data_IF_369674417057
#
_entry.id   IF_369674417057
#
_cell.length_a   1.000
_cell.length_b   1.000
_cell.length_c   1.000
_cell.angle_alpha   90.00
_cell.angle_beta   90.00
_cell.angle_gamma   90.00
#
_symmetry.space_group_name_H-M   'P 1'
#
loop_
_entity.id
_entity.type
_entity.pdbx_description
1 polymer ?
#
# COMPACT_ATOMS: atom_id res chain seq x y z
N UNK A 1 -4.01 -11.14 -0.22
CA UNK A 1 -5.28 -9.88 0.04
C UNK A 1 -5.86 -9.38 -1.12
N UNK A 2 -7.18 -9.99 -1.72
CA UNK A 2 -7.35 -9.40 -3.13
C UNK A 2 -8.24 -7.76 -3.24
N UNK A 3 -7.94 -7.69 -4.01
CA UNK A 3 -8.12 -5.83 -4.30
C UNK A 3 -7.59 -4.92 -4.71
N UNK A 4 -7.67 -3.57 -4.61
CA UNK A 4 -6.49 -2.30 -5.36
C UNK A 4 -5.11 -2.33 -4.02
N UNK A 5 -3.71 -1.84 -4.45
CA UNK A 5 -2.63 -1.80 -3.52
C UNK A 5 -3.50 -0.27 -2.21
N UNK A 6 -4.03 0.82 -3.23
CA UNK A 6 -4.80 1.35 -2.55
C UNK A 6 -5.73 1.29 -1.40
N UNK A 7 -6.57 0.06 -1.94
CA UNK A 7 -7.51 -0.59 -0.33
C UNK A 7 -7.07 -1.29 0.24
N UNK A 8 -5.75 -2.15 0.02
CA UNK A 8 -4.69 -2.69 1.01
C UNK A 8 -4.43 -1.67 1.81
N UNK A 9 -4.09 -0.32 1.27
CA UNK A 9 -3.15 0.30 2.14
C UNK A 9 -4.14 1.14 3.18
N UNK A 10 -5.38 1.25 2.64
CA UNK A 10 -6.62 2.09 3.25
C UNK A 10 -7.21 1.03 4.59
N UNK A 11 -7.35 -0.40 4.28
CA UNK A 11 -7.72 -1.34 4.84
C UNK A 11 -9.03 -0.67 6.04
N UNK A 12 -9.93 -0.21 4.83
CA UNK A 12 -10.96 0.53 5.42
C UNK A 12 -11.22 2.01 6.16
N UNK A 13 -10.10 2.73 6.18
CA UNK A 13 -10.23 3.94 6.35
C UNK A 13 -10.20 4.89 4.96
N UNK A 14 -10.60 6.32 4.87
CA UNK A 14 -11.22 7.18 3.82
C UNK A 14 -10.02 7.16 3.80
N UNK A 15 -9.26 7.84 2.23
CA UNK A 15 -7.95 8.29 1.79
C UNK A 15 -8.32 9.78 2.39
N UNK A 16 -7.39 10.06 3.04
CA UNK A 16 -6.16 11.53 3.69
C UNK A 16 -5.29 11.43 2.32
N UNK A 17 -5.07 12.70 1.10
CA UNK A 17 -4.67 12.55 0.56
C UNK A 17 -2.95 12.95 0.69
N UNK A 18 -3.16 14.27 2.39
CA UNK A 18 -1.61 14.36 1.99
C UNK A 18 -1.12 13.21 3.45
N UNK A 19 -1.63 13.10 4.23
CA UNK A 19 -1.04 11.54 5.14
C UNK A 19 -1.10 10.13 4.09
N UNK A 20 -2.05 9.94 2.64
CA UNK A 20 -1.59 9.30 2.21
C UNK A 20 -0.25 9.14 1.01
N UNK A 21 -0.37 10.24 1.10
CA UNK A 21 1.01 10.57 -0.04
C UNK A 21 2.24 10.50 1.27
N UNK A 22 2.54 11.32 2.48
CA UNK A 22 3.51 10.80 3.18
C UNK A 22 4.02 9.74 3.50
N UNK A 23 2.84 8.79 3.89
CA UNK A 23 2.75 7.02 4.12
C UNK A 23 3.71 6.47 2.88
N UNK A 24 3.55 6.79 1.67
CA UNK A 24 3.61 6.32 0.43
C UNK A 24 5.33 6.13 0.38
N UNK A 25 5.29 7.83 0.84
CA UNK A 25 7.23 8.56 0.44
C UNK A 25 7.90 7.64 1.67
N UNK A 26 6.86 7.51 3.21
CA UNK A 26 7.45 7.22 4.06
C UNK A 26 8.13 5.26 4.30
N UNK A 27 7.36 4.44 3.30
CA UNK A 27 7.42 3.26 3.29
C UNK A 27 8.11 3.16 1.93
N UNK A 28 8.92 3.72 1.58
CA UNK A 28 9.49 3.80 -0.04
C UNK A 28 8.26 2.95 -1.54
N UNK A 29 7.45 3.23 -1.42
CA UNK A 29 6.38 2.47 -2.02
C UNK A 29 6.34 3.23 -3.20
N UNK A 30 6.54 4.65 -3.59
CA UNK A 30 6.42 5.75 -4.50
C UNK A 30 6.91 4.80 -5.74
N UNK A 31 8.31 4.50 -5.88
CA UNK A 31 9.22 3.29 -7.09
C UNK A 31 8.19 2.71 -7.51
N UNK A 32 8.02 2.03 -6.64
CA UNK A 32 7.03 0.48 -6.85
C UNK A 32 5.47 0.68 -7.69
N UNK A 33 5.00 1.79 -7.46
CA UNK A 33 4.02 2.42 -7.87
C UNK A 33 4.32 2.68 -9.25
N UNK A 34 5.24 3.59 -9.33
CA UNK A 34 5.78 4.22 -10.68
C UNK A 34 5.89 3.08 -12.03
N UNK A 35 6.34 1.87 -11.51
CA UNK A 35 6.66 0.77 -12.63
C UNK A 35 5.09 -0.26 -12.64
N UNK A 36 3.98 0.31 -12.05
CA UNK A 36 2.63 -0.60 -12.16
C UNK A 36 2.01 0.31 -12.83
N UNK A 37 1.72 -0.11 -14.46
CA UNK A 37 0.55 0.71 -14.82
C UNK A 37 -0.45 1.61 -14.67
N UNK A 38 -1.49 0.79 -13.27
CA UNK A 38 -2.10 1.72 -12.82
C UNK A 38 -2.11 2.20 -11.14
N UNK A 39 -0.71 2.24 -11.15
CA UNK A 39 0.40 2.91 -9.97
C UNK A 39 -0.50 1.99 -8.93
N UNK A 40 -1.38 2.96 -8.03
CA UNK A 40 -1.99 2.04 -6.55
C UNK A 40 -3.48 1.74 -6.94
N UNK A 41 -3.98 1.69 -8.15
CA UNK A 41 -4.88 1.36 -8.34
C UNK A 41 -4.92 -0.02 -9.04
N UNK A 42 -4.03 -0.06 -9.22
CA UNK A 42 -3.06 -1.76 -9.47
C UNK A 42 -3.82 -2.81 -8.97
N UNK A 43 -4.78 -3.82 -9.55
CA UNK A 43 -5.50 -5.01 -8.63
C UNK A 43 -4.58 -5.92 -8.25
N UNK A 44 -4.40 -6.37 -7.24
CA UNK A 44 -3.21 -7.80 -6.42
C UNK A 44 -4.87 -8.43 -6.36
N UNK A 45 -3.97 -10.32 -6.53
CA UNK A 45 -4.69 -11.60 -6.21
C UNK A 45 -4.75 -12.18 -7.47
N UNK A 46 -5.70 -13.22 -8.23
CA UNK A 46 -5.80 -14.44 -9.11
C UNK A 46 -5.62 -13.86 -10.23
N UNK A 47 -6.06 -12.79 -10.28
CA UNK A 47 -6.56 -11.97 -11.66
C UNK A 47 -5.48 -10.68 -11.73
N UNK A 48 -5.18 -10.17 -11.00
CA UNK A 48 -3.95 -9.07 -10.62
C UNK A 48 -2.45 -9.22 -10.56
N UNK A 49 -1.89 -7.88 -10.72
CA UNK A 49 -0.22 -8.07 -10.39
C UNK A 49 0.02 -9.17 -9.38
N UNK A 50 1.43 -9.70 -9.31
CA UNK A 50 2.06 -10.38 -8.53
C UNK A 50 2.90 -9.34 -8.07
N UNK A 51 3.10 -9.16 -6.67
CA UNK A 51 3.83 -8.02 -6.16
C UNK A 51 4.78 -9.53 -5.31
N UNK A 52 6.42 -8.91 -5.59
CA UNK A 52 7.36 -9.01 -5.07
C UNK A 52 7.47 -9.51 -3.61
N UNK A 53 8.44 -10.52 -2.67
CA UNK A 53 8.11 -10.02 -1.40
C UNK A 53 8.46 -8.57 -0.60
N UNK A 54 9.54 -7.70 -1.48
CA UNK A 54 9.28 -6.94 -0.67
C UNK A 54 8.42 -5.50 -1.16
N UNK A 55 7.87 -5.88 -2.54
CA UNK A 55 6.63 -5.03 -2.47
C UNK A 55 5.47 -5.41 -1.54
N UNK A 56 4.93 -6.72 -0.96
CA UNK A 56 4.13 -6.97 -0.08
C UNK A 56 4.48 -6.21 1.14
N UNK A 57 6.20 -6.88 1.55
CA UNK A 57 6.32 -6.08 2.92
C UNK A 57 6.00 -4.58 3.03
N UNK A 58 6.56 -3.86 2.31
CA UNK A 58 5.93 -2.13 1.73
C UNK A 58 4.70 -2.00 2.01
N UNK A 59 4.14 -2.36 1.37
CA UNK A 59 2.37 -2.68 1.22
C UNK A 59 1.98 -2.55 2.53
N UNK A 60 2.18 -4.25 3.37
CA UNK A 60 2.35 -3.84 4.60
C UNK A 60 2.47 -2.76 5.48
N UNK A 61 3.69 -2.23 5.25
CA UNK A 61 3.84 -1.32 6.26
C UNK A 61 3.12 -0.05 6.18
N UNK A 62 2.96 0.22 4.90
CA UNK A 62 2.17 1.44 4.10
C UNK A 62 0.64 1.06 5.20
N UNK A 63 0.08 0.05 5.21
CA UNK A 63 -1.31 -0.24 5.67
C UNK A 63 -0.90 -0.12 7.24
N UNK A 64 0.17 -0.69 7.94
CA UNK A 64 0.17 -0.97 9.17
C UNK A 64 0.26 1.08 9.85
N UNK A 65 1.35 1.79 8.98
CA UNK A 65 1.43 3.34 9.43
C UNK A 65 0.26 4.04 9.45
N UNK A 66 -0.31 3.31 7.87
CA UNK A 66 -1.57 4.61 8.03
C UNK A 66 -2.82 3.90 8.78
N UNK A 67 -2.76 2.61 9.56
CA UNK A 67 -3.90 3.09 10.70
C UNK A 67 -3.91 3.35 12.15
N UNK A 68 -2.91 4.54 11.64
CA UNK A 68 -1.96 5.37 13.43
C UNK A 68 -2.46 4.39 15.01
N UNK A 69 -1.62 3.25 14.51
CA UNK A 69 -1.38 2.58 15.79
C UNK A 69 -0.15 2.85 16.65
N UNK A 70 -0.47 3.36 18.40
CA UNK A 70 0.18 3.74 19.30
C UNK A 70 1.28 2.51 19.11
N UNK A 71 1.10 1.33 18.91
CA UNK A 71 2.08 0.15 18.87
C UNK A 71 2.00 -0.90 17.74
N UNK A 72 3.09 -1.10 16.88
CA UNK A 72 3.38 -2.26 15.90
C UNK A 72 4.05 -3.34 16.38
N UNK A 73 3.73 -4.13 15.57
CA UNK A 73 4.22 -6.03 15.63
C UNK A 73 4.46 -6.16 14.48
N UNK A 74 6.05 -6.50 14.78
CA UNK A 74 6.23 -6.49 12.95
C UNK A 74 7.17 -8.05 12.61
#
# INVERSE_FOLDING_TARGET
>A
FPGTIRSNILFGKEINPQKYERVLKACALKRDLELLPDGDLTLIGDRGATLSGGQKARVNLARAVYQEADVYLL
#
